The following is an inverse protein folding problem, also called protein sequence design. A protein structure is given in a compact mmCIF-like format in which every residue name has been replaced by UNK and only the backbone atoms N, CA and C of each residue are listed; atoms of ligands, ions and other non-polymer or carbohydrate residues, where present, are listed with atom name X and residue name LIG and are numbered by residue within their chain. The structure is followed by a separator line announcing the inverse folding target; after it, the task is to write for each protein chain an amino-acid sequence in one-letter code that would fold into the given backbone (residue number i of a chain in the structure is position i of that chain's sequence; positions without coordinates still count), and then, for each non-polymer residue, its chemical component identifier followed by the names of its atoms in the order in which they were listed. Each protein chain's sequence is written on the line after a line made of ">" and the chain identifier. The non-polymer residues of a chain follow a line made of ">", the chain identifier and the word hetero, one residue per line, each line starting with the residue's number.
data_IF_824677707653
#
_entry.id   IF_824677707653
#
_cell.length_a   1.000
_cell.length_b   1.000
_cell.length_c   1.000
_cell.angle_alpha   90.00
_cell.angle_beta   90.00
_cell.angle_gamma   90.00
#
_symmetry.space_group_name_H-M   'P 1'
#
loop_
_entity.id
_entity.type
_entity.pdbx_description
1 polymer ?
#
# COMPACT_ATOMS: atom_id res chain seq x y z
N UNK A 1 -34.51 16.32 25.62
CA UNK A 1 -33.22 16.74 24.58
C UNK A 1 -33.92 17.78 23.78
N UNK A 2 -33.17 18.45 23.66
CA UNK A 2 -33.09 19.61 23.22
C UNK A 2 -33.10 19.86 22.10
N UNK A 3 -33.72 20.74 21.06
CA UNK A 3 -33.96 20.53 19.72
C UNK A 3 -33.05 21.35 19.04
N UNK A 4 -32.56 20.61 17.93
CA UNK A 4 -30.59 21.59 17.34
C UNK A 4 -31.51 22.89 16.45
N UNK A 5 -31.26 24.07 17.29
CA UNK A 5 -31.46 25.65 16.79
C UNK A 5 -31.44 24.82 14.82
N UNK A 6 -32.57 25.19 14.40
CA UNK A 6 -32.54 25.25 12.96
C UNK A 6 -31.83 26.57 12.14
N UNK A 7 -30.80 26.10 11.13
CA UNK A 7 -30.13 26.91 10.48
C UNK A 7 -30.85 27.37 9.54
N UNK A 8 -31.00 28.60 9.98
CA UNK A 8 -31.19 30.02 8.89
C UNK A 8 -30.63 30.35 7.53
N UNK A 9 -29.88 28.72 7.02
CA UNK A 9 -29.35 29.03 5.59
C UNK A 9 -30.56 28.61 4.36
N UNK A 10 -30.27 29.75 3.57
CA UNK A 10 -31.01 29.50 2.73
C UNK A 10 -30.64 28.52 1.66
N UNK A 11 -31.53 27.88 0.94
CA UNK A 11 -31.95 26.36 0.70
C UNK A 11 -30.61 27.43 -0.58
N UNK A 12 -29.63 25.78 -0.87
CA UNK A 12 -29.01 26.03 -2.44
C UNK A 12 -29.64 26.00 -3.43
N UNK A 13 -29.47 27.35 -4.30
CA UNK A 13 -30.27 27.14 -5.87
C UNK A 13 -29.72 26.04 -6.79
N UNK A 14 -30.50 26.00 -7.66
CA UNK A 14 -29.75 24.60 -8.72
C UNK A 14 -28.73 25.58 -9.00
N UNK A 15 -28.84 26.46 -9.70
CA UNK A 15 -27.87 27.22 -10.71
C UNK A 15 -26.71 27.31 -9.79
N UNK A 16 -26.55 27.26 -8.50
CA UNK A 16 -25.66 27.70 -7.53
C UNK A 16 -24.99 26.28 -6.97
N UNK A 17 -25.77 25.18 -6.97
CA UNK A 17 -25.29 23.50 -7.36
C UNK A 17 -24.35 23.24 -8.75
N UNK A 18 -25.18 23.47 -9.62
CA UNK A 18 -24.23 23.33 -10.60
C UNK A 18 -22.92 24.27 -10.65
N UNK A 19 -22.71 25.32 -10.33
CA UNK A 19 -21.69 26.13 -10.31
C UNK A 19 -20.67 25.23 -9.33
N UNK A 20 -20.97 24.58 -7.77
CA UNK A 20 -20.23 23.99 -7.17
C UNK A 20 -19.82 22.81 -7.65
N UNK A 21 -20.67 22.24 -8.45
CA UNK A 21 -20.58 20.80 -9.02
C UNK A 21 -19.40 21.22 -9.95
N UNK A 22 -19.51 22.02 -10.78
CA UNK A 22 -18.21 22.39 -12.03
C UNK A 22 -16.63 22.45 -11.35
N UNK A 23 -17.53 23.48 -10.16
CA UNK A 23 -15.75 24.12 -9.84
C UNK A 23 -15.21 22.29 -8.98
N UNK A 24 -15.94 21.77 -8.69
CA UNK A 24 -15.13 20.36 -8.00
C UNK A 24 -14.85 19.48 -9.10
N UNK A 25 -15.02 19.66 -9.96
CA UNK A 25 -14.86 18.69 -11.20
C UNK A 25 -13.70 19.17 -12.06
N UNK A 26 -13.30 20.47 -12.00
CA UNK A 26 -12.24 21.57 -11.97
C UNK A 26 -11.27 21.05 -10.95
N UNK A 27 -11.18 20.73 -10.27
CA UNK A 27 -10.47 20.13 -8.95
C UNK A 27 -10.34 21.45 -7.71
N UNK A 28 -10.84 22.76 -8.02
CA UNK A 28 -10.88 23.65 -6.91
C UNK A 28 -10.71 23.23 -5.66
N UNK A 29 -10.03 23.76 -4.97
CA UNK A 29 -10.42 23.61 -3.63
C UNK A 29 -11.69 24.22 -2.54
N UNK A 30 -12.06 23.12 -1.78
CA UNK A 30 -13.46 23.83 -1.38
C UNK A 30 -13.09 25.16 -0.48
N UNK A 31 -12.22 25.32 0.38
CA UNK A 31 -11.83 26.97 0.81
C UNK A 31 -12.35 27.73 -0.70
N UNK A 32 -11.32 27.64 -1.03
CA UNK A 32 -11.71 28.53 -2.30
C UNK A 32 -13.58 28.36 -3.08
N UNK A 33 -13.66 27.52 -3.24
CA UNK A 33 -15.06 27.48 -3.74
C UNK A 33 -16.30 28.01 -2.32
N UNK A 34 -15.62 27.86 -1.38
CA UNK A 34 -16.59 28.88 -0.52
C UNK A 34 -16.27 30.39 -0.32
N UNK A 35 -15.26 30.51 -0.48
CA UNK A 35 -14.94 32.07 -1.04
C UNK A 35 -15.85 32.23 -1.93
N UNK A 36 -15.81 31.69 -3.22
CA UNK A 36 -16.12 32.54 -4.51
C UNK A 36 -17.89 32.04 -4.48
N UNK A 37 -17.99 31.03 -3.68
CA UNK A 37 -19.89 30.80 -3.49
C UNK A 37 -20.38 31.72 -2.52
N UNK A 38 -20.04 32.13 -1.54
CA UNK A 38 -20.24 32.66 -0.17
C UNK A 38 -20.75 31.16 0.68
N UNK A 39 -20.86 30.22 0.50
CA UNK A 39 -21.16 28.78 1.28
C UNK A 39 -20.29 28.31 2.34
N UNK A 40 -20.57 27.77 3.33
CA UNK A 40 -20.02 27.13 4.08
C UNK A 40 -18.81 26.03 3.35
N UNK A 41 -17.62 25.25 3.95
CA UNK A 41 -17.29 24.71 3.28
C UNK A 41 -17.55 22.28 3.60
N UNK A 42 -18.62 23.39 4.46
CA UNK A 42 -19.39 21.70 5.37
C UNK A 42 -20.48 21.88 4.20
N UNK A 43 -21.06 22.84 3.50
CA UNK A 43 -22.22 22.82 2.59
C UNK A 43 -21.52 21.79 1.27
N UNK A 44 -20.26 22.41 0.76
CA UNK A 44 -19.67 22.39 -0.48
C UNK A 44 -19.44 20.81 -0.26
N UNK A 45 -18.96 20.21 1.01
CA UNK A 45 -18.44 18.43 1.90
C UNK A 45 -19.55 17.99 1.03
N UNK A 46 -20.87 18.10 2.23
CA UNK A 46 -21.84 17.09 1.73
C UNK A 46 -22.87 17.33 0.20
N UNK A 47 -22.46 18.11 -0.46
CA UNK A 47 -23.19 18.39 -1.73
C UNK A 47 -21.90 17.54 -2.62
N UNK A 48 -20.40 17.39 -2.32
CA UNK A 48 -19.56 16.62 -3.06
C UNK A 48 -19.51 15.27 -2.51
N UNK A 49 -19.94 15.05 -1.29
CA UNK A 49 -20.65 13.30 -1.09
C UNK A 49 -22.06 13.23 -1.32
N UNK A 50 -22.51 13.89 -1.87
CA UNK A 50 -23.62 13.25 -2.31
C UNK A 50 -23.98 13.46 -3.67
N UNK A 51 -23.15 13.90 -4.49
CA UNK A 51 -23.00 13.46 -5.90
C UNK A 51 -21.78 12.67 -6.02
N UNK A 52 -21.21 12.14 -5.40
CA UNK A 52 -20.02 11.24 -5.78
C UNK A 52 -18.66 11.72 -5.76
N UNK A 53 -18.26 12.86 -5.92
CA UNK A 53 -17.07 13.87 -5.76
C UNK A 53 -16.22 14.15 -4.68
N UNK A 54 -16.78 13.38 -4.02
CA UNK A 54 -15.84 13.62 -2.39
C UNK A 54 -14.28 13.20 -2.44
N UNK A 55 -13.36 13.87 -2.73
CA UNK A 55 -11.73 13.31 -2.58
C UNK A 55 -11.63 12.04 -1.29
N UNK A 56 -10.76 11.21 -1.78
CA UNK A 56 -10.84 10.53 -1.07
C UNK A 56 -10.21 10.89 0.41
N UNK A 57 -10.52 10.67 1.52
CA UNK A 57 -9.99 11.39 2.65
C UNK A 57 -8.40 10.98 2.95
N UNK A 58 -7.85 10.05 2.33
CA UNK A 58 -6.45 9.30 2.91
C UNK A 58 -6.10 9.01 1.07
N UNK A 59 -4.82 9.46 0.79
CA UNK A 59 -4.09 9.45 -1.03
C UNK A 59 -4.82 8.14 -1.53
N UNK A 60 -5.81 7.55 -1.83
CA UNK A 60 -5.98 6.22 -2.60
C UNK A 60 -6.81 7.19 -3.53
N UNK A 61 -7.01 7.39 -5.36
CA UNK A 61 -6.79 6.37 -6.13
C UNK A 61 -6.81 6.92 -7.48
N UNK A 62 -5.49 7.82 -7.67
CA UNK A 62 -4.27 7.54 -8.62
C UNK A 62 -4.20 6.37 -9.10
N UNK A 63 -4.50 5.32 -10.08
CA UNK A 63 -3.91 4.14 -10.46
C UNK A 63 -2.28 4.88 -10.30
N UNK A 64 -1.45 4.16 -9.45
CA UNK A 64 0.09 4.67 -9.41
C UNK A 64 0.34 3.54 -10.92
N UNK A 65 0.93 4.03 -11.97
CA UNK A 65 1.83 2.95 -12.76
C UNK A 65 2.51 2.32 -12.14
N UNK A 66 3.54 3.05 -11.34
CA UNK A 66 4.61 2.29 -10.80
C UNK A 66 4.02 1.11 -9.53
N UNK A 67 2.89 1.22 -8.99
CA UNK A 67 2.55 0.12 -8.64
C UNK A 67 2.13 -1.41 -9.20
N UNK A 68 1.44 -1.06 -10.50
CA UNK A 68 1.26 -2.09 -11.31
C UNK A 68 2.81 -2.77 -11.91
N UNK A 69 3.74 -1.68 -12.03
CA UNK A 69 5.30 -1.60 -12.54
C UNK A 69 6.13 -3.11 -11.22
N UNK A 70 5.70 -2.13 -10.09
CA UNK A 70 5.84 -3.53 -8.86
C UNK A 70 5.61 -4.54 -9.01
N UNK A 71 4.12 -4.86 -9.22
CA UNK A 71 3.38 -6.49 -9.26
C UNK A 71 4.41 -7.19 -10.61
N UNK A 72 4.09 -6.58 -11.73
CA UNK A 72 5.23 -7.18 -12.76
C UNK A 72 6.46 -7.69 -12.52
N UNK A 73 7.52 -7.27 -11.90
CA UNK A 73 8.59 -7.08 -11.47
C UNK A 73 8.49 -8.25 -10.56
N UNK A 74 7.66 -8.17 -9.10
CA UNK A 74 7.67 -9.11 -8.70
C UNK A 74 6.99 -11.00 -9.16
N UNK A 75 6.41 -10.66 -10.37
CA UNK A 75 5.98 -11.68 -10.60
C UNK A 75 6.74 -12.49 -11.60
N UNK A 76 7.82 -11.67 -12.04
CA UNK A 76 9.06 -11.91 -12.53
C UNK A 76 10.24 -12.54 -11.39
N UNK A 77 9.88 -12.44 -10.16
CA UNK A 77 10.69 -13.13 -9.35
C UNK A 77 12.10 -12.03 -8.93
N UNK A 78 11.44 -10.80 -9.29
CA UNK A 78 13.08 -9.77 -8.86
C UNK A 78 12.60 -9.12 -7.54
N UNK A 79 14.04 -9.32 -6.76
CA UNK A 79 14.02 -9.21 -5.69
C UNK A 79 13.24 -7.66 -5.00
N UNK A 80 12.55 -7.53 -3.67
CA UNK A 80 12.05 -6.59 -3.86
C UNK A 80 12.75 -5.49 -3.34
N UNK A 81 14.09 -5.28 -3.03
CA UNK A 81 15.21 -4.43 -2.87
C UNK A 81 15.23 -3.62 -4.39
N UNK A 82 15.59 -4.95 -5.14
CA UNK A 82 15.65 -3.90 -6.72
C UNK A 82 14.91 -3.10 -7.13
N UNK A 83 13.82 -4.07 -6.95
CA UNK A 83 12.30 -3.00 -7.20
C UNK A 83 11.91 -1.86 -6.63
N UNK A 84 12.82 -1.72 -5.53
CA UNK A 84 12.42 -0.03 -4.73
C UNK A 84 13.26 0.76 -5.42
N UNK A 85 14.19 0.31 -6.03
CA UNK A 85 15.05 0.99 -6.80
C UNK A 85 15.24 1.12 -8.03
N UNK A 86 14.17 0.44 -8.44
CA UNK A 86 13.82 0.71 -9.84
C UNK A 86 12.72 1.88 -10.13
N UNK A 87 11.72 1.16 -8.92
CA UNK A 87 10.66 1.98 -9.22
C UNK A 87 10.63 3.43 -8.36
N UNK A 88 10.92 3.51 -7.57
CA UNK A 88 11.51 4.80 -6.56
C UNK A 88 10.85 4.72 -5.79
N UNK A 89 9.96 3.48 -4.85
CA UNK A 89 10.13 3.48 -3.77
C UNK A 89 10.54 2.70 -2.79
N UNK A 90 10.19 2.99 -1.25
CA UNK A 90 11.24 2.04 -0.22
C UNK A 90 10.52 0.54 -0.44
N UNK A 91 11.79 -0.18 0.29
CA UNK A 91 11.88 -2.00 0.41
C UNK A 91 10.11 -2.15 1.07
N UNK A 92 10.27 -1.13 2.00
CA UNK A 92 8.93 -1.33 2.65
C UNK A 92 7.28 -1.41 1.79
N UNK A 93 7.35 -0.24 1.32
CA UNK A 93 6.14 0.42 0.35
C UNK A 93 5.97 -0.75 -0.87
N UNK A 94 7.36 -1.47 -1.47
CA UNK A 94 7.12 -2.65 -2.01
C UNK A 94 6.38 -3.59 -1.79
N UNK A 95 6.73 -3.75 -0.68
CA UNK A 95 6.13 -5.05 0.15
C UNK A 95 4.89 -4.93 0.28
N UNK A 96 4.33 -3.99 0.73
CA UNK A 96 3.45 -3.61 1.35
C UNK A 96 2.40 -3.80 0.01
N UNK A 97 2.79 -3.42 -1.29
CA UNK A 97 1.96 -3.19 -2.13
C UNK A 97 1.93 -4.94 -2.73
N UNK A 98 2.70 -5.42 -2.81
CA UNK A 98 2.73 -6.77 -3.15
C UNK A 98 1.61 -7.17 -2.40
N UNK A 99 1.62 -7.47 -1.20
CA UNK A 99 0.74 -8.04 0.35
C UNK A 99 -0.30 -7.87 -0.13
N UNK A 100 -0.63 -6.44 -0.27
CA UNK A 100 -2.22 -5.96 -0.36
C UNK A 100 -2.87 -6.65 -2.02
N UNK A 101 -1.84 -6.45 -3.29
CA UNK A 101 -2.39 -7.02 -4.60
C UNK A 101 -1.96 -8.21 -5.06
N UNK A 102 -1.31 -8.76 -4.52
CA UNK A 102 -0.64 -9.77 -5.22
C UNK A 102 -1.41 -11.31 -4.97
N UNK A 103 -1.67 -12.19 -5.63
CA UNK A 103 -2.50 -13.32 -5.44
C UNK A 103 -1.57 -14.07 -4.64
N UNK A 104 -1.76 -15.09 -3.72
CA UNK A 104 -1.25 -15.64 -2.80
C UNK A 104 -0.28 -16.83 -3.30
N UNK A 105 -0.59 -17.23 -4.69
CA UNK A 105 0.64 -18.23 -5.17
C UNK A 105 1.95 -16.89 -5.65
N UNK A 106 1.66 -16.07 -6.17
CA UNK A 106 2.98 -15.05 -6.12
C UNK A 106 3.53 -14.24 -4.99
N UNK A 107 2.68 -14.16 -3.72
CA UNK A 107 3.08 -13.72 -2.35
C UNK A 107 4.07 -15.27 -1.91
N UNK A 108 3.85 -16.41 -2.22
CA UNK A 108 4.98 -17.77 -2.36
C UNK A 108 5.99 -17.53 -3.13
N UNK A 109 5.78 -17.23 -3.97
CA UNK A 109 7.14 -17.13 -5.15
C UNK A 109 8.45 -15.94 -4.60
N UNK A 110 7.50 -14.83 -3.90
CA UNK A 110 8.11 -13.74 -3.43
C UNK A 110 9.00 -13.84 -2.19
N UNK A 111 8.34 -14.82 -1.34
CA UNK A 111 8.59 -15.33 -0.35
C UNK A 111 9.82 -16.12 -0.50
N UNK A 112 9.83 -17.22 -1.69
CA UNK A 112 10.67 -18.50 -1.83
C UNK A 112 11.69 -17.66 -2.38
N UNK A 113 11.77 -16.78 -3.31
CA UNK A 113 13.10 -15.86 -3.90
C UNK A 113 14.20 -15.55 -2.74
N UNK A 114 13.59 -14.98 -1.53
CA UNK A 114 13.51 -14.31 -0.42
C UNK A 114 14.39 -15.08 0.45
N UNK A 115 13.66 -16.55 0.09
CA UNK A 115 14.63 -17.49 1.27
C UNK A 115 16.02 -18.06 0.47
N UNK A 116 15.46 -17.91 -1.05
CA UNK A 116 16.76 -18.38 -1.82
C UNK A 116 18.06 -17.78 -1.58
N UNK A 117 18.01 -16.19 -1.87
CA UNK A 117 18.87 -15.37 -1.78
C UNK A 117 19.64 -15.35 -0.53
N UNK A 118 18.83 -15.23 0.23
CA UNK A 118 19.19 -15.24 1.73
C UNK A 118 19.83 -16.22 2.32
N UNK A 119 19.39 -17.38 1.65
CA UNK A 119 20.67 -18.92 1.79
C UNK A 119 21.12 -18.92 1.12
N UNK A 120 21.63 -18.43 -0.43
CA UNK A 120 22.94 -18.23 -0.93
C UNK A 120 23.91 -17.22 0.04
N UNK A 121 23.31 -16.45 0.73
CA UNK A 121 24.16 -15.10 1.18
C UNK A 121 24.77 -15.90 3.12
N UNK A 122 24.25 -17.11 2.82
CA UNK A 122 24.91 -17.54 4.35
C UNK A 122 23.94 -17.83 5.60
N UNK A 123 23.04 -17.17 5.61
CA UNK A 123 22.60 -16.59 6.71
C UNK A 123 21.66 -17.91 7.15
N UNK A 124 21.52 -18.38 8.67
CA UNK A 124 20.96 -19.67 9.34
C UNK A 124 19.59 -19.31 9.09
N UNK A 125 18.73 -20.82 8.72
CA UNK A 125 17.52 -20.99 8.89
C UNK A 125 16.67 -20.02 10.18
N UNK A 126 17.00 -20.17 10.92
CA UNK A 126 16.66 -19.27 12.02
C UNK A 126 16.32 -18.01 11.76
N UNK A 127 17.29 -17.07 11.36
CA UNK A 127 17.56 -16.01 10.51
C UNK A 127 16.68 -15.66 9.47
N UNK A 128 17.03 -16.74 8.73
CA UNK A 128 15.92 -16.60 7.82
C UNK A 128 14.50 -16.35 8.18
N UNK A 129 14.35 -17.68 8.77
CA UNK A 129 12.76 -17.63 9.44
C UNK A 129 12.48 -16.71 9.93
N UNK A 130 13.09 -15.86 10.59
CA UNK A 130 12.64 -14.50 11.26
C UNK A 130 12.35 -13.14 10.46
N UNK A 131 13.14 -13.44 9.23
CA UNK A 131 13.20 -12.31 8.29
C UNK A 131 12.14 -12.31 7.40
N UNK A 132 12.23 -13.39 7.08
CA UNK A 132 10.82 -13.61 6.06
C UNK A 132 9.27 -14.32 6.27
N UNK A 133 9.51 -14.75 7.93
CA UNK A 133 8.40 -15.17 8.57
C UNK A 133 7.14 -16.62 8.41
N UNK A 134 9.10 -17.40 8.24
CA UNK A 134 8.91 -18.27 8.57
C UNK A 134 9.19 -19.34 9.45
N UNK A 135 8.86 -20.42 9.96
CA UNK A 135 9.16 -21.35 10.91
C UNK A 135 10.38 -21.98 10.29
N UNK A 136 11.21 -22.45 11.45
CA UNK A 136 12.85 -22.99 10.53
C UNK A 136 12.47 -24.42 9.36
N UNK A 137 11.27 -24.77 10.00
CA UNK A 137 10.51 -26.17 8.94
C UNK A 137 10.27 -25.50 7.70
N UNK A 138 9.39 -24.64 7.37
CA UNK A 138 8.62 -23.72 7.07
C UNK A 138 9.85 -23.31 6.06
N UNK A 139 11.34 -23.06 6.24
CA UNK A 139 12.32 -22.69 5.61
C UNK A 139 13.03 -23.53 5.13
N UNK A 140 13.13 -24.99 5.42
CA UNK A 140 13.44 -26.18 5.06
C UNK A 140 13.10 -26.80 4.12
N UNK A 141 11.23 -26.78 4.12
CA UNK A 141 10.78 -27.18 3.14
C UNK A 141 10.72 -26.03 1.95
N UNK A 142 10.57 -24.88 1.93
CA UNK A 142 10.97 -24.17 1.32
C UNK A 142 12.67 -24.35 0.81
N UNK A 143 13.62 -24.33 0.77
CA UNK A 143 14.58 -24.65 0.31
C UNK A 143 14.79 -26.06 -0.72
N UNK A 144 14.34 -26.82 0.41
CA UNK A 144 14.32 -28.30 -0.21
C UNK A 144 13.32 -28.14 -1.89
N UNK A 145 12.10 -27.20 -2.15
CA UNK A 145 11.43 -27.43 -2.75
C UNK A 145 11.76 -26.19 -3.77
N UNK A 146 12.82 -25.45 -3.72
CA UNK A 146 13.33 -24.61 -4.64
C UNK A 146 14.69 -25.67 -5.28
N UNK A 147 15.18 -27.02 -4.92
CA UNK A 147 16.51 -27.57 -5.00
C UNK A 147 17.50 -27.14 -4.92
N UNK A 148 17.02 -26.14 -3.51
CA UNK A 148 18.74 -25.69 -2.87
C UNK A 148 19.68 -26.69 -2.21
N UNK A 149 20.83 -26.78 -2.55
CA UNK A 149 21.55 -27.94 -1.62
C UNK A 149 21.92 -27.87 -0.06
N UNK A 150 21.46 -29.42 0.50
CA UNK A 150 21.47 -29.18 1.67
C UNK A 150 22.84 -28.45 2.40
N UNK A 151 22.68 -27.54 3.06
CA UNK A 151 23.68 -27.30 4.15
C UNK A 151 23.42 -28.14 5.25
N UNK A 152 24.70 -28.66 5.18
CA UNK A 152 25.40 -29.26 6.60
C UNK A 152 25.31 -28.74 7.52
N UNK A 153 24.02 -29.46 8.55
CA UNK A 153 23.72 -29.21 9.93
C UNK A 153 24.88 -28.03 10.67
N UNK A 154 24.34 -26.57 10.05
CA UNK A 154 26.10 -26.01 11.02
C UNK A 154 25.51 -25.81 12.21
N UNK A 155 26.84 -26.02 13.32
CA UNK A 155 26.82 -25.93 14.44
C UNK A 155 26.62 -24.10 15.04
N UNK A 156 25.79 -23.95 15.55
CA UNK A 156 25.74 -22.77 15.94
C UNK A 156 26.96 -21.79 15.70
N UNK A 157 26.68 -20.54 15.53
CA UNK A 157 28.12 -20.19 15.73
C UNK A 157 27.96 -19.73 16.65
N UNK A 158 29.75 -20.05 18.10
CA UNK A 158 29.90 -19.73 19.20
C UNK A 158 29.32 -18.58 19.31
N UNK A 159 28.63 -18.35 20.54
CA UNK A 159 28.15 -16.88 21.10
C UNK A 159 29.88 -16.12 21.11
N UNK A 160 29.99 -15.16 20.78
CA UNK A 160 30.84 -14.19 21.17
C UNK A 160 30.63 -13.82 22.40
N UNK A 161 31.18 -13.90 23.32
CA UNK A 161 30.92 -13.53 24.86
C UNK A 161 31.50 -12.39 24.87
N UNK A 162 29.92 -11.41 25.09
CA UNK A 162 29.93 -9.87 25.30
C UNK A 162 29.74 -9.80 27.46
#
# INVERSE_FOLDING_TARGET
>A
MAPRRGSSVRPLSEAERERIIELLDAGTPRAEIAASTGRSVGTISNLARDTGRSRPRFGVRVPDPRRARVLVLAADGVPAGVIATTVGYSAYTVRAIIRQAAPPSLLRKVRDQSVADLWREGVTRREIGARVGLSENGVTHAVQRLGLPARRPGRPPKAADG
#
